data_IF_628974169529
#
_entry.id   IF_628974169529
#
_cell.length_a   1.000
_cell.length_b   1.000
_cell.length_c   1.000
_cell.angle_alpha   90.00
_cell.angle_beta   90.00
_cell.angle_gamma   90.00
#
_symmetry.space_group_name_H-M   'P 1'
#
loop_
_entity.id
_entity.type
_entity.pdbx_description
1 polymer ?
#
# COMPACT_ATOMS: atom_id res chain seq x y z
N UNK A 1 9.67 19.11 13.63
CA UNK A 1 10.44 18.28 14.27
C UNK A 1 9.76 17.02 14.98
N UNK A 2 9.79 15.91 14.33
CA UNK A 2 9.41 14.58 13.94
C UNK A 2 10.55 14.43 15.24
N UNK A 3 9.99 13.99 15.99
CA UNK A 3 10.24 13.10 17.50
C UNK A 3 10.06 11.72 17.48
N UNK A 4 10.62 10.82 17.31
CA UNK A 4 9.89 9.53 17.24
C UNK A 4 9.99 9.09 18.92
N UNK A 5 8.68 8.18 19.21
CA UNK A 5 8.25 8.17 20.37
C UNK A 5 8.77 6.33 20.72
N UNK A 6 9.73 6.36 21.44
CA UNK A 6 10.64 5.14 21.71
C UNK A 6 9.64 4.37 23.16
N UNK A 7 10.05 3.06 22.56
CA UNK A 7 9.21 2.39 24.12
C UNK A 7 10.22 2.46 25.00
N UNK A 8 9.59 2.24 26.42
CA UNK A 8 10.49 2.43 27.37
C UNK A 8 11.67 1.51 27.56
N UNK A 9 12.60 1.93 27.90
CA UNK A 9 13.90 1.05 27.83
C UNK A 9 14.17 -0.36 28.19
N UNK A 10 13.18 -0.81 29.05
CA UNK A 10 13.21 -1.52 29.42
C UNK A 10 12.43 -2.96 28.72
N UNK A 11 11.53 -2.17 27.91
CA UNK A 11 11.00 -3.15 26.89
C UNK A 11 11.81 -2.65 25.30
N UNK A 12 12.61 -2.26 25.27
CA UNK A 12 13.32 -1.50 24.12
C UNK A 12 14.54 -2.90 24.41
N UNK A 13 15.19 -2.84 25.56
CA UNK A 13 16.17 -3.70 25.96
C UNK A 13 15.86 -5.43 25.50
N UNK A 14 14.75 -5.85 26.23
CA UNK A 14 14.42 -6.84 25.46
C UNK A 14 13.66 -7.33 24.38
N UNK A 15 13.35 -6.13 23.47
CA UNK A 15 12.80 -6.60 21.94
C UNK A 15 13.76 -7.40 20.92
N UNK A 16 13.87 -8.06 20.76
CA UNK A 16 14.06 -8.67 19.58
C UNK A 16 15.23 -7.74 18.25
N UNK A 17 13.90 -6.92 18.26
CA UNK A 17 13.94 -5.75 16.50
C UNK A 17 12.86 -5.20 17.56
N UNK A 18 13.00 -3.79 16.98
CA UNK A 18 12.11 -2.27 16.59
C UNK A 18 11.60 -2.03 15.26
N UNK A 19 10.76 -1.63 15.75
CA UNK A 19 9.52 -1.07 14.04
C UNK A 19 8.86 -0.02 14.50
N UNK A 20 8.68 0.88 13.12
CA UNK A 20 7.69 1.71 13.49
C UNK A 20 6.29 1.42 12.78
N UNK A 21 5.38 1.92 13.09
CA UNK A 21 3.84 1.65 13.30
C UNK A 21 3.16 2.69 12.62
N UNK A 22 3.52 3.54 11.82
CA UNK A 22 3.09 4.47 11.02
C UNK A 22 2.21 4.64 9.89
N UNK A 23 1.63 4.79 9.67
CA UNK A 23 0.50 4.46 8.97
C UNK A 23 0.26 5.95 7.49
N UNK A 24 0.09 5.35 6.65
CA UNK A 24 0.37 6.59 5.57
C UNK A 24 -1.87 6.94 5.31
N UNK A 25 -1.77 7.99 5.11
CA UNK A 25 -3.35 8.14 5.07
C UNK A 25 -3.26 8.91 3.55
N UNK A 26 -3.89 8.62 2.46
CA UNK A 26 -4.08 9.13 1.53
C UNK A 26 -4.87 10.77 1.56
N UNK A 27 -4.97 11.29 0.89
CA UNK A 27 -5.43 12.93 0.90
C UNK A 27 -6.72 12.58 1.36
N UNK A 28 -7.80 11.48 1.02
CA UNK A 28 -9.43 11.21 1.89
C UNK A 28 -9.40 10.57 2.72
N UNK A 29 -8.24 10.27 3.66
CA UNK A 29 -8.35 10.12 5.16
C UNK A 29 -8.01 8.46 5.13
N UNK A 30 -8.11 7.74 4.18
CA UNK A 30 -8.00 6.59 4.04
C UNK A 30 -7.06 6.00 4.43
N UNK A 31 -6.85 4.91 5.03
CA UNK A 31 -5.37 3.88 5.23
C UNK A 31 -5.22 2.96 3.49
N UNK A 32 -4.24 3.23 2.65
CA UNK A 32 -3.75 2.46 1.61
C UNK A 32 -2.52 1.91 1.55
N UNK A 33 -1.90 2.85 2.37
CA UNK A 33 0.23 2.89 2.07
C UNK A 33 0.44 2.64 3.33
N UNK A 34 1.59 1.97 3.74
CA UNK A 34 2.77 2.32 4.71
C UNK A 34 4.23 2.78 3.84
N UNK A 35 5.06 3.04 4.75
CA UNK A 35 6.90 3.45 4.47
C UNK A 35 7.08 1.84 4.54
N UNK A 36 7.78 1.15 4.29
CA UNK A 36 8.58 0.13 4.40
C UNK A 36 9.73 0.66 5.64
N UNK A 37 10.61 2.01 5.40
CA UNK A 37 10.98 2.30 6.50
C UNK A 37 10.75 3.70 6.73
N UNK A 38 10.96 4.34 8.39
CA UNK A 38 10.84 5.34 8.68
C UNK A 38 11.54 5.96 10.01
N UNK A 39 11.74 6.69 9.53
CA UNK A 39 13.25 6.97 10.88
C UNK A 39 14.17 8.28 10.68
N UNK A 40 15.10 8.42 11.40
CA UNK A 40 16.82 9.26 10.96
C UNK A 40 16.88 8.66 9.73
N UNK A 41 17.79 9.38 8.85
CA UNK A 41 18.27 9.29 7.66
C UNK A 41 19.21 8.25 7.37
N UNK A 42 20.02 8.33 8.96
CA UNK A 42 21.26 7.72 9.00
C UNK A 42 21.15 6.06 9.39
N UNK A 43 19.90 5.67 9.89
CA UNK A 43 19.29 4.42 10.63
C UNK A 43 17.49 4.27 10.51
N UNK A 44 16.98 4.16 9.08
CA UNK A 44 15.71 4.16 9.80
C UNK A 44 15.15 2.82 10.16
N UNK A 45 13.78 2.87 10.76
CA UNK A 45 13.34 1.59 11.34
C UNK A 45 12.41 1.16 10.22
N UNK A 46 12.56 -0.05 10.24
CA UNK A 46 11.56 -0.88 9.23
C UNK A 46 9.97 -0.65 9.93
N UNK A 47 9.00 -1.37 9.04
CA UNK A 47 7.96 -1.47 9.43
C UNK A 47 8.00 -2.63 10.19
N UNK A 48 6.87 -2.42 11.53
CA UNK A 48 6.68 -3.36 12.31
C UNK A 48 6.20 -4.79 11.36
N UNK A 49 5.55 -4.78 10.83
CA UNK A 49 5.04 -6.08 10.28
C UNK A 49 6.84 -6.74 9.73
N UNK A 50 7.57 -6.09 9.23
CA UNK A 50 9.20 -6.75 8.48
C UNK A 50 10.12 -6.88 9.38
N UNK A 51 9.31 -6.00 11.02
CA UNK A 51 10.42 -6.49 11.95
C UNK A 51 9.99 -7.33 12.71
N UNK A 52 8.96 -8.14 12.73
CA UNK A 52 8.46 -9.00 13.13
C UNK A 52 9.00 -10.21 12.52
N UNK A 53 9.26 -10.24 10.93
CA UNK A 53 9.66 -11.32 10.35
C UNK A 53 11.56 -11.26 10.56
N UNK A 54 12.15 -9.87 10.26
CA UNK A 54 13.48 -10.32 11.07
C UNK A 54 13.80 -10.56 12.00
N UNK A 55 13.08 -10.37 13.27
CA UNK A 55 13.10 -11.14 14.21
C UNK A 55 12.81 -12.98 14.39
N UNK A 56 12.13 -13.28 13.41
CA UNK A 56 12.64 -14.85 13.22
C UNK A 56 13.63 -15.34 12.38
N UNK A 57 14.78 -14.55 12.07
CA UNK A 57 15.51 -14.82 10.96
C UNK A 57 15.96 -14.91 9.85
N UNK A 58 14.34 -14.31 9.05
CA UNK A 58 14.36 -13.82 7.67
C UNK A 58 14.89 -12.99 7.28
N UNK A 59 15.82 -12.91 6.39
CA UNK A 59 17.31 -12.64 6.01
C UNK A 59 16.50 -11.36 5.02
N UNK A 60 15.62 -10.59 5.20
CA UNK A 60 14.91 -9.58 4.66
C UNK A 60 15.89 -8.41 4.37
N UNK A 61 16.15 -7.94 2.88
CA UNK A 61 16.61 -6.73 2.52
C UNK A 61 16.44 -5.52 3.64
N UNK A 62 15.38 -5.29 3.95
CA UNK A 62 14.21 -4.34 4.69
C UNK A 62 15.07 -4.53 6.65
N UNK A 63 15.81 -5.89 6.86
CA UNK A 63 16.31 -5.43 8.27
C UNK A 63 17.09 -5.02 8.77
N UNK A 64 17.28 -3.49 8.27
CA UNK A 64 18.61 -2.96 9.05
C UNK A 64 17.79 -1.78 9.86
N UNK A 65 18.36 -1.62 10.99
CA UNK A 65 18.37 -0.37 11.94
C UNK A 65 18.00 -0.39 13.18
N UNK A 66 18.65 -0.88 14.04
CA UNK A 66 18.68 -0.57 15.12
C UNK A 66 18.97 0.24 16.10
N UNK A 67 20.17 0.99 15.73
CA UNK A 67 20.64 2.12 16.39
C UNK A 67 20.54 3.74 15.63
N UNK A 68 19.67 4.63 16.03
CA UNK A 68 19.53 5.76 15.34
C UNK A 68 20.17 6.45 16.31
N UNK A 69 20.98 8.03 15.31
CA UNK A 69 21.45 8.67 16.05
C UNK A 69 20.19 9.96 16.22
N UNK A 70 20.06 10.21 17.09
CA UNK A 70 19.03 11.46 17.63
C UNK A 70 19.08 12.87 16.91
N UNK A 71 20.19 13.00 16.15
CA UNK A 71 19.93 14.46 15.21
C UNK A 71 20.37 14.32 13.57
N UNK A 72 19.77 13.08 12.90
CA UNK A 72 19.41 12.49 11.59
C UNK A 72 18.41 13.56 11.10
N UNK A 73 18.15 14.20 9.65
CA UNK A 73 16.75 14.30 8.85
C UNK A 73 16.00 12.86 8.95
N UNK A 74 14.95 13.53 9.35
CA UNK A 74 13.99 11.86 8.85
C UNK A 74 13.14 12.10 7.92
N UNK A 75 13.47 10.72 7.46
CA UNK A 75 13.36 10.16 5.85
C UNK A 75 11.60 8.79 6.16
N UNK A 76 11.73 9.23 4.98
CA UNK A 76 10.29 7.81 4.54
C UNK A 76 10.93 7.19 3.43
N UNK A 77 10.79 5.70 3.51
CA UNK A 77 11.68 5.53 2.30
C UNK A 77 10.36 3.73 1.72
N UNK A 78 10.56 3.48 0.51
CA UNK A 78 9.67 2.46 0.00
C UNK A 78 8.50 2.27 0.18
N UNK A 79 7.52 3.51 -0.14
CA UNK A 79 5.77 3.43 0.07
C UNK A 79 5.28 2.14 -0.57
N UNK A 80 4.91 1.06 -0.31
CA UNK A 80 4.05 0.03 -0.06
C UNK A 80 2.65 -0.09 0.06
N UNK A 81 1.95 -0.08 -1.16
CA UNK A 81 0.76 -0.21 -1.13
C UNK A 81 -0.23 -1.17 -0.13
N UNK A 82 -1.10 -1.30 0.81
CA UNK A 82 -1.13 -2.24 1.43
C UNK A 82 -2.39 -3.26 0.61
N UNK A 83 -2.46 -4.51 0.87
CA UNK A 83 -3.62 -5.26 0.43
C UNK A 83 -4.08 -5.63 1.41
N UNK A 84 -5.29 -5.47 1.66
CA UNK A 84 -6.11 -6.24 2.96
C UNK A 84 -6.43 -7.56 2.79
N UNK A 85 -6.23 -8.20 3.41
CA UNK A 85 -7.06 -9.76 3.40
C UNK A 85 -8.78 -9.50 3.43
N UNK A 86 -9.04 -10.61 3.04
CA UNK A 86 -10.60 -10.06 2.54
C UNK A 86 -11.13 -11.45 3.71
N UNK A 87 -12.65 -10.97 3.98
CA UNK A 87 -12.85 -11.89 4.91
C UNK A 87 -13.48 -10.97 6.43
N UNK A 88 -14.82 -11.34 7.15
CA UNK A 88 -14.78 -10.53 8.24
C UNK A 88 -15.15 -11.83 9.05
N UNK A 89 -14.63 -12.16 10.58
CA UNK A 89 -13.42 -11.42 10.58
C UNK A 89 -12.51 -11.51 9.59
N UNK A 90 -11.30 -10.61 8.87
CA UNK A 90 -10.50 -11.15 8.61
C UNK A 90 -8.89 -11.87 9.38
N UNK A 91 -9.10 -11.76 10.62
CA UNK A 91 -7.90 -12.34 11.36
C UNK A 91 -8.81 -12.89 12.75
N UNK A 92 -8.15 -13.81 13.60
CA UNK A 92 -8.34 -13.90 14.91
C UNK A 92 -8.42 -13.29 15.78
N UNK A 93 -9.32 -12.56 16.24
CA UNK A 93 -9.18 -11.96 18.01
C UNK A 93 -9.53 -12.64 18.77
N UNK A 94 -8.33 -12.48 20.02
CA UNK A 94 -8.75 -12.54 21.60
C UNK A 94 -8.82 -11.61 22.49
N UNK A 95 -9.82 -11.87 23.35
CA UNK A 95 -9.56 -10.57 24.87
C UNK A 95 -7.87 -10.55 25.47
N UNK A 96 -7.28 -9.90 25.58
CA UNK A 96 -6.12 -10.10 26.31
C UNK A 96 -6.33 -10.27 27.79
N UNK A 97 -7.67 -10.65 28.27
CA UNK A 97 -7.73 -10.91 29.57
C UNK A 97 -8.06 -12.44 29.81
N UNK A 98 -8.49 -13.03 28.21
CA UNK A 98 -8.29 -14.10 28.55
C UNK A 98 -7.41 -14.85 27.98
N UNK A 99 -6.60 -13.91 27.43
CA UNK A 99 -5.15 -14.79 27.35
C UNK A 99 -4.64 -15.12 28.90
N UNK A 100 -4.68 -13.53 29.69
CA UNK A 100 -4.04 -13.60 30.68
C UNK A 100 -4.76 -14.80 31.75
N UNK A 101 -5.90 -14.52 31.37
CA UNK A 101 -6.32 -15.82 32.51
C UNK A 101 -6.27 -17.43 32.20
N UNK A 102 -6.09 -17.23 31.17
CA UNK A 102 -5.59 -18.58 30.83
C UNK A 102 -7.18 -19.36 30.02
N UNK A 103 -7.94 -18.58 29.33
CA UNK A 103 -8.99 -19.26 29.07
C UNK A 103 -9.31 -19.24 27.97
N UNK A 104 -7.88 -19.57 26.97
CA UNK A 104 -7.78 -20.10 25.61
C UNK A 104 -8.02 -21.34 25.33
N UNK A 105 -8.14 -22.15 24.31
CA UNK A 105 -8.02 -23.27 23.79
C UNK A 105 -6.54 -23.67 23.77
N UNK A 106 -6.51 -24.83 24.15
CA UNK A 106 -4.85 -25.16 24.30
C UNK A 106 -4.45 -25.38 22.72
N UNK A 107 -3.72 -24.66 22.53
CA UNK A 107 -2.35 -24.50 21.68
C UNK A 107 -3.19 -23.48 20.45
N UNK A 108 -4.29 -22.42 20.84
CA UNK A 108 -4.96 -21.63 20.05
C UNK A 108 -3.22 -20.35 19.58
N UNK A 109 -3.01 -19.95 20.10
CA UNK A 109 -1.81 -19.35 19.76
C UNK A 109 -0.28 -20.33 19.12
N UNK A 110 -0.73 -21.33 19.25
CA UNK A 110 0.81 -22.03 18.74
C UNK A 110 0.78 -22.00 17.15
N UNK A 111 2.59 -21.44 16.96
CA UNK A 111 3.14 -21.11 15.52
C UNK A 111 2.14 -20.44 14.47
N UNK A 112 1.90 -18.96 15.36
CA UNK A 112 1.03 -18.18 14.92
C UNK A 112 1.98 -16.77 15.28
N UNK A 113 2.24 -15.85 14.29
CA UNK A 113 2.14 -14.32 14.29
C UNK A 113 0.89 -13.79 15.71
N UNK A 114 1.67 -13.55 16.55
CA UNK A 114 0.48 -12.66 17.70
C UNK A 114 0.59 -11.27 18.18
N UNK A 115 -0.31 -10.67 17.20
CA UNK A 115 -0.13 -8.91 17.89
C UNK A 115 -0.69 -8.48 18.83
N UNK A 116 -0.48 -7.59 19.69
CA UNK A 116 -0.91 -7.42 20.79
C UNK A 116 -1.29 -5.48 20.58
N UNK A 117 -2.48 -5.21 20.76
CA UNK A 117 -2.58 -3.86 20.45
C UNK A 117 -4.12 -3.32 20.66
N UNK A 118 -4.27 -1.75 21.28
CA UNK A 118 -5.33 -1.32 21.77
C UNK A 118 -6.70 -1.27 21.19
N UNK A 119 -7.51 -1.91 21.09
CA UNK A 119 -8.88 -2.08 20.34
C UNK A 119 -10.16 -1.16 20.30
N UNK A 120 -9.92 -0.70 21.94
CA UNK A 120 -11.27 -0.45 22.19
C UNK A 120 -10.89 1.03 22.11
N UNK A 121 -12.16 2.04 22.12
CA UNK A 121 -12.57 3.53 21.37
C UNK A 121 -11.90 4.38 22.27
N UNK A 122 -11.34 5.03 21.91
CA UNK A 122 -10.18 6.29 22.42
C UNK A 122 -8.96 5.81 23.04
N UNK A 123 -8.83 4.56 23.19
CA UNK A 123 -7.59 4.07 23.45
C UNK A 123 -6.58 4.00 22.56
N UNK A 124 -6.61 3.27 21.18
CA UNK A 124 -5.52 3.41 19.97
C UNK A 124 -6.21 4.49 18.86
N UNK A 125 -5.34 4.16 17.56
CA UNK A 125 -5.40 5.27 16.81
C UNK A 125 -6.83 4.27 15.77
N UNK A 126 -7.52 4.75 15.12
CA UNK A 126 -8.39 3.84 14.28
C UNK A 126 -8.62 4.82 13.28
N UNK A 127 -8.31 3.87 11.74
CA UNK A 127 -7.96 4.03 10.77
C UNK A 127 -9.35 3.42 9.69
N UNK A 128 -9.48 4.54 8.22
CA UNK A 128 -10.82 4.07 7.34
C UNK A 128 -9.85 3.56 7.06
N UNK A 129 -10.10 2.31 6.11
CA UNK A 129 -9.72 1.32 5.50
C UNK A 129 -10.45 1.17 4.22
N UNK A 130 -10.09 0.38 3.03
CA UNK A 130 -10.76 0.45 1.55
C UNK A 130 -11.94 -0.76 1.70
N UNK A 131 -11.46 -2.09 2.85
CA UNK A 131 -12.36 -2.78 2.78
C UNK A 131 -13.22 -2.96 3.69
N UNK A 132 -14.19 -1.55 4.64
CA UNK A 132 -14.80 -1.23 5.28
C UNK A 132 -15.87 -0.45 5.22
N UNK A 133 -17.03 0.44 5.42
CA UNK A 133 -17.66 1.46 5.04
C UNK A 133 -16.98 2.44 5.82
N UNK A 134 -17.33 3.55 5.12
CA UNK A 134 -16.82 4.87 5.30
C UNK A 134 -17.20 5.65 6.65
N UNK A 135 -18.28 4.51 7.47
CA UNK A 135 -19.09 4.50 8.76
C UNK A 135 -17.94 3.72 9.86
N UNK A 136 -17.28 2.38 9.38
CA UNK A 136 -16.61 1.87 10.18
C UNK A 136 -15.29 1.97 9.73
N UNK A 137 -14.49 2.15 11.06
CA UNK A 137 -12.91 1.91 11.15
C UNK A 137 -12.47 0.83 12.02
N UNK A 138 -10.92 0.34 11.39
CA UNK A 138 -10.57 -0.60 11.85
C UNK A 138 -9.00 -0.14 12.79
N UNK A 139 -9.05 -0.92 13.99
CA UNK A 139 -7.64 -0.13 15.01
C UNK A 139 -6.55 -1.03 14.31
N UNK A 140 -5.27 0.08 14.80
CA UNK A 140 -4.04 0.52 13.71
C UNK A 140 -3.75 -1.02 14.01
N UNK A 141 -3.77 -1.99 14.80
CA UNK A 141 -3.24 -3.12 15.29
C UNK A 141 -3.64 -4.12 14.39
N UNK A 142 -4.89 -3.93 13.66
CA UNK A 142 -5.61 -4.84 12.51
C UNK A 142 -4.53 -4.12 11.22
N UNK A 143 -4.51 -2.60 11.18
CA UNK A 143 -3.90 -2.40 9.62
C UNK A 143 -2.28 -3.36 10.03
N UNK A 144 -1.67 -2.98 10.93
CA UNK A 144 -0.87 -3.82 11.06
C UNK A 144 -0.41 -5.59 10.77
N UNK A 145 -1.53 -6.28 11.05
CA UNK A 145 -1.86 -7.81 10.88
C UNK A 145 -1.73 -7.69 9.35
N UNK A 146 -2.81 -6.56 8.91
CA UNK A 146 -2.99 -6.94 6.97
C UNK A 146 -1.47 -6.31 6.59
N UNK A 147 -0.37 -6.06 7.29
CA UNK A 147 0.88 -5.19 6.63
C UNK A 147 1.62 -6.72 6.81
N UNK A 148 1.60 -7.30 8.15
CA UNK A 148 2.55 -8.67 8.09
C UNK A 148 1.44 -9.82 7.12
N UNK A 149 0.58 -9.61 6.99
CA UNK A 149 0.15 -10.89 5.69
C UNK A 149 0.56 -10.28 4.53
N UNK A 150 0.38 -9.21 4.01
CA UNK A 150 0.70 -8.97 2.91
C UNK A 150 2.62 -9.64 2.45
N UNK A 151 3.11 -9.41 3.60
CA UNK A 151 4.61 -9.33 3.46
C UNK A 151 4.73 -10.61 3.61
N UNK A 152 4.21 -11.96 4.84
CA UNK A 152 4.22 -13.26 4.34
C UNK A 152 3.47 -13.69 3.06
N UNK A 153 2.77 -13.57 2.63
CA UNK A 153 2.38 -13.70 1.43
C UNK A 153 2.86 -12.89 0.14
N UNK A 154 4.08 -12.14 0.06
CA UNK A 154 4.74 -11.58 -0.61
C UNK A 154 4.17 -10.48 -1.27
N UNK A 155 3.07 -10.06 -1.21
CA UNK A 155 2.11 -9.32 -2.04
C UNK A 155 2.74 -7.52 -2.00
N UNK A 156 3.89 -7.77 -2.36
CA UNK A 156 4.15 -5.79 -2.63
C UNK A 156 4.05 -5.21 -3.47
N UNK A 157 3.17 -4.23 -3.27
CA UNK A 157 2.71 -3.37 -5.02
C UNK A 157 3.05 -2.24 -4.22
N UNK A 158 4.04 -1.90 -5.25
CA UNK A 158 4.63 -0.03 -5.61
C UNK A 158 4.02 0.59 -6.51
N UNK A 159 4.12 2.08 -6.13
CA UNK A 159 3.98 2.89 -7.39
C UNK A 159 4.52 2.53 -8.22
N UNK A 160 4.46 2.69 -9.66
CA UNK A 160 5.28 2.86 -10.32
C UNK A 160 6.06 4.09 -10.80
N UNK A 161 7.56 3.65 -10.72
CA UNK A 161 8.55 4.78 -11.32
C UNK A 161 7.87 5.96 -11.43
N UNK A 162 7.98 7.32 -11.67
CA UNK A 162 7.61 8.57 -12.60
C UNK A 162 7.86 8.04 -13.88
N UNK A 163 8.95 7.84 -14.42
CA UNK A 163 9.26 7.75 -15.96
C UNK A 163 8.26 6.42 -16.50
N UNK A 164 8.09 5.31 -15.71
CA UNK A 164 7.24 4.65 -16.42
C UNK A 164 5.46 4.83 -15.92
N UNK A 165 5.79 5.32 -14.88
CA UNK A 165 3.89 6.08 -15.30
C UNK A 165 3.85 7.06 -16.21
N UNK A 166 4.75 7.80 -16.61
CA UNK A 166 4.60 8.68 -17.98
C UNK A 166 4.81 7.75 -18.99
N UNK A 167 5.55 6.96 -19.09
CA UNK A 167 5.63 6.61 -20.43
C UNK A 167 4.08 5.49 -20.50
N UNK A 168 3.68 5.12 -19.43
CA UNK A 168 2.40 4.48 -19.78
C UNK A 168 1.22 5.19 -19.94
N UNK A 169 1.12 5.81 -20.02
CA UNK A 169 -0.31 7.37 -19.53
C UNK A 169 0.42 8.25 -21.59
N UNK A 170 1.57 8.11 -21.91
CA UNK A 170 1.55 9.02 -23.17
C UNK A 170 1.78 7.80 -24.10
N UNK A 171 2.16 6.47 -24.08
CA UNK A 171 2.34 5.82 -25.07
C UNK A 171 0.64 5.22 -25.78
N UNK A 172 -0.49 5.33 -25.16
CA UNK A 172 -1.52 4.79 -26.05
C UNK A 172 -2.28 6.23 -25.90
N UNK A 173 -2.03 7.14 -25.60
CA UNK A 173 -2.64 8.57 -26.09
C UNK A 173 -2.02 8.86 -27.37
N UNK A 174 -0.48 8.76 -27.52
CA UNK A 174 -0.11 8.89 -28.37
C UNK A 174 0.04 7.73 -30.53
N UNK A 175 -0.64 6.54 -29.22
CA UNK A 175 -1.13 5.58 -30.55
C UNK A 175 -2.73 5.97 -30.93
N UNK A 176 -3.41 6.25 -30.19
CA UNK A 176 -4.01 6.80 -30.31
C UNK A 176 -4.81 8.00 -31.68
N UNK A 177 -3.96 9.00 -31.38
CA UNK A 177 -3.65 10.09 -32.10
C UNK A 177 -2.95 9.36 -33.81
N UNK A 178 -2.39 8.67 -33.85
CA UNK A 178 -1.43 8.57 -34.85
C UNK A 178 -2.55 7.66 -35.24
N UNK A 179 -3.48 6.29 -34.86
CA UNK A 179 -4.37 5.36 -35.06
C UNK A 179 -5.69 6.79 -36.23
N UNK A 180 -6.00 7.71 -35.69
CA UNK A 180 -6.96 8.15 -36.17
C UNK A 180 -6.62 9.23 -37.81
N UNK A 181 -5.11 9.44 -37.22
CA UNK A 181 -4.48 9.96 -38.42
C UNK A 181 -4.16 9.56 -39.48
N UNK A 182 -3.82 7.83 -39.30
CA UNK A 182 -3.78 6.70 -40.63
C UNK A 182 -4.95 6.05 -41.08
N UNK A 183 -5.57 5.42 -39.74
CA UNK A 183 -6.64 4.34 -40.41
C UNK A 183 -7.78 5.31 -41.07
N UNK A 184 -8.33 6.64 -40.65
CA UNK A 184 -9.57 7.36 -40.79
C UNK A 184 -10.53 7.28 -39.63
N UNK A 185 -11.53 7.47 -39.96
CA UNK A 185 -12.58 7.71 -39.10
C UNK A 185 -13.34 6.68 -38.25
N UNK A 186 -13.99 5.80 -38.73
CA UNK A 186 -14.20 4.36 -38.58
C UNK A 186 -13.48 3.77 -37.55
N UNK A 187 -12.12 3.33 -38.36
CA UNK A 187 -10.92 2.73 -38.23
C UNK A 187 -10.21 3.22 -37.06
N UNK A 188 -10.35 4.49 -36.96
CA UNK A 188 -10.01 5.28 -35.84
C UNK A 188 -10.72 5.15 -34.07
N UNK A 189 -12.04 5.29 -34.10
CA UNK A 189 -12.63 4.86 -33.43
C UNK A 189 -12.67 3.70 -32.55
N UNK A 190 -12.85 2.71 -33.66
CA UNK A 190 -12.62 1.01 -33.09
C UNK A 190 -11.31 0.86 -32.44
N UNK A 191 -9.68 1.22 -32.68
CA UNK A 191 -8.72 1.52 -32.53
C UNK A 191 -8.34 2.11 -30.85
N UNK A 192 -8.92 3.21 -31.08
CA UNK A 192 -9.31 3.94 -29.66
C UNK A 192 -10.27 3.28 -28.38
N UNK A 193 -11.18 2.89 -28.96
CA UNK A 193 -11.87 2.01 -27.97
C UNK A 193 -10.99 0.82 -27.71
N UNK A 194 -10.28 0.03 -28.59
CA UNK A 194 -9.46 -0.97 -27.75
C UNK A 194 -8.34 -0.69 -26.93
N UNK A 195 -7.47 0.78 -27.89
CA UNK A 195 -6.31 0.26 -26.89
C UNK A 195 -7.68 1.65 -25.54
N UNK A 196 -8.03 2.07 -25.33
CA UNK A 196 -8.85 2.56 -23.83
C UNK A 196 -8.85 0.91 -23.21
N UNK A 197 -9.75 -0.03 -23.23
CA UNK A 197 -10.07 -1.34 -22.74
C UNK A 197 -8.16 -2.09 -22.50
N UNK A 198 -7.39 -1.72 -23.52
CA UNK A 198 -6.25 -2.19 -23.52
C UNK A 198 -5.30 -2.11 -22.32
N UNK A 199 -6.02 -0.54 -22.56
CA UNK A 199 -4.79 0.23 -20.98
C UNK A 199 -5.62 0.11 -19.82
N UNK A 200 -6.67 -0.14 -19.85
CA UNK A 200 -7.85 -0.30 -18.47
C UNK A 200 -7.15 -1.98 -18.05
N UNK A 201 -7.17 -2.91 -18.81
CA UNK A 201 -7.10 -4.01 -18.15
C UNK A 201 -5.68 -4.68 -17.85
N UNK A 202 -4.67 -3.27 -18.88
CA UNK A 202 -3.41 -3.57 -18.29
C UNK A 202 -3.10 -2.74 -17.03
N UNK A 203 -3.57 -1.51 -16.54
CA UNK A 203 -3.69 -1.00 -15.43
C UNK A 203 -4.15 -1.81 -14.61
N UNK A 204 -5.25 -2.78 -14.78
CA UNK A 204 -5.87 -3.53 -13.28
C UNK A 204 -4.83 -5.02 -13.14
N UNK A 205 -4.21 -5.24 -13.95
CA UNK A 205 -3.09 -6.88 -14.33
C UNK A 205 -2.16 -6.09 -13.56
N UNK A 206 -1.34 -4.93 -13.75
CA UNK A 206 -0.19 -4.19 -13.41
C UNK A 206 0.38 -4.80 -12.27
N UNK A 207 -0.65 -4.55 -10.93
CA UNK A 207 -0.51 -5.09 -9.61
C UNK A 207 -0.12 -6.20 -9.50
N UNK A 208 -0.99 -6.85 -9.65
CA UNK A 208 -0.59 -8.76 -9.59
C UNK A 208 0.63 -9.36 -10.65
N UNK A 209 0.80 -8.88 -12.25
CA UNK A 209 1.85 -9.47 -12.70
C UNK A 209 3.62 -8.63 -12.34
N UNK A 210 3.46 -7.35 -12.16
CA UNK A 210 4.84 -6.56 -11.97
C UNK A 210 5.29 -6.04 -10.42
N UNK A 211 3.67 -6.25 -9.40
CA UNK A 211 3.71 -5.38 -8.72
C UNK A 211 3.70 -3.84 -8.77
N UNK A 212 4.08 -3.31 -9.40
CA UNK A 212 3.97 -2.06 -9.80
C UNK A 212 2.16 -1.56 -9.85
N UNK A 213 1.96 -0.27 -9.38
CA UNK A 213 0.46 0.76 -9.68
C UNK A 213 0.82 1.46 -10.68
N UNK A 214 -0.02 1.84 -12.12
CA UNK A 214 0.02 2.87 -12.62
C UNK A 214 -1.02 3.21 -12.36
N UNK A 215 -1.24 5.20 -12.10
CA UNK A 215 -2.24 5.73 -12.52
C UNK A 215 -2.43 6.04 -13.88
N UNK A 216 -3.56 4.94 -14.10
CA UNK A 216 -4.18 5.17 -15.51
C UNK A 216 -4.98 6.29 -15.65
N UNK A 217 -5.88 7.17 -14.91
CA UNK A 217 -6.84 8.26 -15.27
C UNK A 217 -6.48 9.36 -16.01
N UNK A 218 -5.31 9.33 -16.09
CA UNK A 218 -4.41 10.66 -17.14
C UNK A 218 -4.51 9.86 -18.63
N UNK A 219 -4.09 8.28 -19.08
CA UNK A 219 -4.17 8.03 -19.97
C UNK A 219 -6.03 7.75 -20.79
N UNK A 220 -6.59 7.23 -20.25
CA UNK A 220 -7.84 6.81 -19.97
C UNK A 220 -8.81 8.06 -20.65
N UNK A 221 -8.67 9.18 -19.75
CA UNK A 221 -9.25 10.29 -19.98
C UNK A 221 -8.62 11.16 -21.36
N UNK A 222 -7.09 10.60 -21.63
CA UNK A 222 -7.06 11.27 -22.45
C UNK A 222 -7.17 10.67 -23.55
N UNK A 223 -7.38 9.57 -23.92
CA UNK A 223 -8.00 8.31 -25.37
C UNK A 223 -9.46 9.10 -25.52
N UNK A 224 -10.30 9.44 -24.73
CA UNK A 224 -11.67 9.41 -24.62
C UNK A 224 -12.23 10.46 -25.20
N UNK A 225 -10.80 12.04 -24.86
CA UNK A 225 -11.08 13.34 -25.25
C UNK A 225 -10.57 13.37 -26.28
N UNK A 226 -9.28 12.48 -27.24
CA UNK A 226 -8.70 12.62 -28.38
C UNK A 226 -9.72 12.76 -29.36
N UNK A 227 -10.55 11.37 -29.42
CA UNK A 227 -11.90 11.22 -30.78
C UNK A 227 -12.71 12.62 -30.77
N UNK A 228 -13.57 12.65 -29.80
CA UNK A 228 -14.51 13.86 -30.01
C UNK A 228 -13.68 14.81 -30.29
N UNK A 229 -12.55 15.59 -29.88
CA UNK A 229 -11.88 16.67 -30.16
C UNK A 229 -11.16 16.70 -31.81
N UNK A 230 -10.97 15.71 -32.32
CA UNK A 230 -10.78 15.39 -33.90
C UNK A 230 -11.90 15.43 -34.49
N UNK A 231 -12.79 15.03 -34.07
CA UNK A 231 -13.91 14.95 -34.74
C UNK A 231 -14.83 16.45 -34.50
N UNK A 232 -14.83 17.23 -33.87
CA UNK A 232 -15.36 18.24 -34.03
C UNK A 232 -14.33 19.16 -34.73
N UNK A 233 -13.31 18.99 -34.95
CA UNK A 233 -12.48 19.65 -35.41
C UNK A 233 -12.35 19.59 -37.28
N UNK A 234 -13.31 18.71 -37.47
CA UNK A 234 -13.30 18.50 -38.73
C UNK A 234 -14.67 18.49 -39.29
N UNK A 235 -15.78 18.68 -38.37
CA UNK A 235 -17.02 19.21 -38.79
C UNK A 235 -17.18 20.84 -38.66
N UNK A 236 -16.18 21.35 -38.10
CA UNK A 236 -15.61 23.01 -37.95
C UNK A 236 -15.04 23.58 -39.33
N UNK A 237 -14.10 22.65 -40.01
CA UNK A 237 -13.55 22.77 -41.00
C UNK A 237 -13.87 22.82 -42.68
#
# INVERSE_FOLDING_TARGET
RSSADAPMPLLRQAAAQLGHVQVQLDEDGVARSLFEHEGPASAPWPHFSTAMLCAEGLALASCRGNAAPVNAPWTSQDLQILRFAQGQPAFTTYSYIDVLTGQLPAGALRDKYVIVGATATGLGDMFAAPMVSQAERIPGVEVIAHALNADLMRWHVQRAPEAWNLAFNLTPVALTLLAIVLLGPLAGLIASATLFLATLVAAAGAPTLSGWQFAAAPALAGIAAVYPLWSWRRLSA
#
